data_IF_061005028454
#
_entry.id   IF_061005028454
#
_cell.length_a   1.000
_cell.length_b   1.000
_cell.length_c   1.000
_cell.angle_alpha   90.00
_cell.angle_beta   90.00
_cell.angle_gamma   90.00
#
_symmetry.space_group_name_H-M   'P 1'
#
loop_
_entity.id
_entity.type
_entity.pdbx_description
1 polymer ?
#
# COMPACT_ATOMS: atom_id res chain seq x y z
N UNK A 1 -11.71 18.53 -2.33
CA UNK A 1 -10.46 18.64 -2.55
C UNK A 1 -9.09 18.16 -1.65
N UNK A 2 -9.61 18.26 -0.42
CA UNK A 2 -8.83 17.63 1.01
C UNK A 2 -8.98 16.09 0.86
N UNK A 3 -10.22 15.62 1.09
CA UNK A 3 -10.16 14.12 1.41
C UNK A 3 -9.69 13.17 0.59
N UNK A 4 -9.29 13.33 -0.69
CA UNK A 4 -8.91 12.18 -1.06
C UNK A 4 -7.04 12.67 -0.66
N UNK A 5 -6.54 13.49 -0.25
CA UNK A 5 -5.54 14.12 0.21
C UNK A 5 -5.33 12.87 1.28
N UNK A 6 -5.81 13.31 2.42
CA UNK A 6 -6.04 12.77 3.67
C UNK A 6 -6.22 11.25 3.47
N UNK A 7 -6.84 10.69 2.80
CA UNK A 7 -7.30 9.08 2.64
C UNK A 7 -6.04 8.83 2.27
N UNK A 8 -4.85 9.10 1.03
CA UNK A 8 -3.50 8.78 0.56
C UNK A 8 -2.60 9.08 1.53
N UNK A 9 -2.70 9.85 2.26
CA UNK A 9 -2.11 9.81 3.83
C UNK A 9 -1.67 8.92 4.88
N UNK A 10 -3.52 8.65 4.82
CA UNK A 10 -4.08 7.53 5.53
C UNK A 10 -3.11 6.10 5.30
N UNK A 11 -3.02 5.95 4.04
CA UNK A 11 -3.05 4.73 3.49
C UNK A 11 -1.37 4.57 3.19
N UNK A 12 -0.23 5.94 3.28
CA UNK A 12 0.77 5.82 3.43
C UNK A 12 1.38 5.12 4.81
N UNK A 13 0.53 6.50 5.56
CA UNK A 13 1.17 5.73 7.29
C UNK A 13 0.62 4.25 7.64
N UNK A 14 -0.31 3.58 7.19
CA UNK A 14 -1.10 2.47 8.22
C UNK A 14 -0.77 1.22 7.40
N UNK A 15 -0.78 1.59 5.80
CA UNK A 15 -0.73 0.41 4.78
C UNK A 15 0.55 0.26 4.62
N UNK A 16 1.40 1.01 4.59
CA UNK A 16 3.07 1.22 4.12
C UNK A 16 4.42 1.57 5.02
N UNK A 17 3.79 1.85 6.31
CA UNK A 17 4.60 1.68 7.54
C UNK A 17 5.02 3.03 7.56
N UNK A 18 4.81 4.03 7.02
CA UNK A 18 5.38 5.82 6.97
C UNK A 18 4.96 5.96 8.54
N UNK A 19 4.12 5.06 9.38
CA UNK A 19 3.64 6.09 10.78
C UNK A 19 4.87 6.14 11.61
N UNK A 20 5.95 5.48 11.35
CA UNK A 20 7.27 4.75 12.66
C UNK A 20 8.50 4.93 11.67
N UNK A 21 9.27 5.69 12.48
CA UNK A 21 10.35 5.44 12.24
C UNK A 21 11.70 4.39 13.08
N UNK A 22 12.47 4.08 12.68
CA UNK A 22 12.92 2.87 13.05
C UNK A 22 14.21 2.94 13.31
N UNK A 23 15.09 4.20 13.51
CA UNK A 23 16.33 4.22 13.65
C UNK A 23 16.11 6.23 14.45
N UNK A 24 17.17 6.36 15.34
CA UNK A 24 17.17 7.32 16.01
C UNK A 24 18.08 8.42 14.83
N UNK A 25 18.48 7.33 13.70
CA UNK A 25 19.50 8.51 12.48
C UNK A 25 18.63 9.23 11.12
N UNK A 26 18.81 10.55 10.80
CA UNK A 26 18.00 10.93 10.39
C UNK A 26 17.71 10.65 8.86
N UNK A 27 19.52 10.26 8.19
CA UNK A 27 19.24 9.55 6.99
C UNK A 27 18.87 8.23 6.78
N UNK A 28 18.95 7.76 8.06
CA UNK A 28 18.18 6.24 7.84
C UNK A 28 16.71 6.25 7.55
N UNK A 29 16.56 7.29 8.67
CA UNK A 29 14.99 7.61 8.49
C UNK A 29 13.99 8.10 7.06
N UNK A 30 15.12 9.04 6.64
CA UNK A 30 14.60 9.78 5.11
C UNK A 30 14.40 8.21 3.85
N UNK A 31 15.52 7.79 4.23
CA UNK A 31 16.06 6.35 3.31
C UNK A 31 14.30 5.76 3.63
N UNK A 32 14.05 5.30 4.77
CA UNK A 32 13.08 4.94 4.74
C UNK A 32 11.36 5.37 4.31
N UNK A 33 11.56 6.08 4.97
CA UNK A 33 10.17 7.44 4.40
C UNK A 33 10.06 7.40 2.72
N UNK A 34 11.36 7.18 2.29
CA UNK A 34 11.25 7.50 1.24
C UNK A 34 11.02 5.76 0.50
N UNK A 35 11.18 4.62 0.56
CA UNK A 35 11.04 3.20 0.21
C UNK A 35 9.45 3.33 0.53
N UNK A 36 9.04 3.86 1.87
CA UNK A 36 7.41 3.59 1.98
C UNK A 36 7.07 4.92 1.10
N UNK A 37 7.25 5.64 0.55
CA UNK A 37 6.65 6.70 -0.87
C UNK A 37 7.04 6.00 -2.16
N UNK A 38 7.73 5.05 -2.14
CA UNK A 38 7.87 4.22 -3.42
C UNK A 38 7.07 3.16 -3.27
N UNK A 39 6.74 2.49 -2.31
CA UNK A 39 6.14 1.26 -2.60
C UNK A 39 4.87 1.65 -2.59
N UNK A 40 4.16 2.75 -1.94
CA UNK A 40 3.00 3.37 -2.00
C UNK A 40 2.62 3.72 -3.78
N UNK A 41 3.73 4.51 -4.05
CA UNK A 41 3.49 4.59 -5.98
C UNK A 41 3.64 3.56 -6.54
N UNK A 42 4.13 2.47 -6.61
CA UNK A 42 4.26 1.19 -7.10
C UNK A 42 3.06 0.80 -7.31
N UNK A 43 2.34 0.74 -6.16
CA UNK A 43 0.72 0.18 -5.46
C UNK A 43 -0.02 1.17 -6.59
N UNK A 44 -0.04 2.24 -6.55
CA UNK A 44 -1.04 3.42 -7.11
C UNK A 44 -0.57 3.21 -8.77
N UNK A 45 0.11 2.31 -9.35
CA UNK A 45 0.39 1.96 -10.74
C UNK A 45 -0.28 0.83 -11.07
N UNK A 46 0.33 -0.17 -10.09
CA UNK A 46 -0.35 -1.42 -9.56
C UNK A 46 -1.88 -1.52 -9.91
N UNK A 47 -2.63 -0.80 -9.62
CA UNK A 47 -4.01 -0.39 -9.25
C UNK A 47 -4.43 -0.09 -10.58
N UNK A 48 -3.78 0.66 -11.62
CA UNK A 48 -4.46 0.94 -13.04
C UNK A 48 -4.38 -0.70 -13.80
N UNK A 49 -3.62 -1.63 -13.31
CA UNK A 49 -3.98 -3.07 -14.05
C UNK A 49 -4.52 -3.86 -13.51
N UNK A 50 -5.59 -3.61 -12.30
CA UNK A 50 -6.40 -4.29 -11.68
C UNK A 50 -7.55 -3.64 -12.13
N UNK A 51 -8.76 -4.84 -12.05
CA UNK A 51 -10.15 -4.66 -12.37
C UNK A 51 -10.49 -3.53 -11.61
N UNK A 52 -11.65 -2.79 -11.91
CA UNK A 52 -12.14 -1.68 -11.18
C UNK A 52 -12.92 -2.15 -10.10
N UNK A 53 -13.59 -2.99 -9.73
CA UNK A 53 -13.64 -3.70 -8.55
C UNK A 53 -13.00 -3.76 -7.34
N UNK A 54 -11.61 -4.21 -7.46
CA UNK A 54 -10.37 -4.11 -6.86
C UNK A 54 -9.57 -2.97 -7.18
N UNK A 55 -9.52 -1.71 -7.62
CA UNK A 55 -8.90 -0.77 -7.98
C UNK A 55 -9.22 0.20 -6.74
N UNK A 56 -10.37 0.53 -6.35
CA UNK A 56 -10.31 0.92 -5.32
C UNK A 56 -10.37 0.91 -3.80
N UNK A 57 -10.32 -0.19 -3.27
CA UNK A 57 -9.82 -1.38 -2.05
C UNK A 57 -8.34 -0.64 -1.63
N UNK A 58 -8.16 -0.79 -0.63
CA UNK A 58 -6.71 -0.79 0.20
C UNK A 58 -6.01 -2.17 0.00
N UNK A 59 -4.68 -1.50 0.02
CA UNK A 59 -3.90 -2.55 -0.57
C UNK A 59 -3.94 -4.21 0.37
N UNK A 60 -4.15 -4.07 2.14
CA UNK A 60 -4.93 -4.80 2.68
C UNK A 60 -5.67 -6.14 2.32
N UNK A 61 -6.75 -5.39 1.63
CA UNK A 61 -7.89 -5.73 1.55
C UNK A 61 -7.40 -6.82 0.19
N UNK A 62 -6.78 -6.01 -0.77
CA UNK A 62 -6.31 -6.74 -1.82
C UNK A 62 -5.30 -7.66 -1.81
N UNK A 63 -4.67 -6.99 -0.92
CA UNK A 63 -3.65 -8.43 -0.63
C UNK A 63 -4.60 -10.07 -0.10
N UNK A 64 -5.36 -9.93 1.31
CA UNK A 64 -6.31 -10.84 1.45
C UNK A 64 -7.23 -11.62 0.24
N UNK A 65 -7.54 -10.75 -0.52
CA UNK A 65 -7.75 -11.49 -2.37
C UNK A 65 -7.22 -12.46 -2.46
N UNK A 66 -6.34 -11.49 -2.99
CA UNK A 66 -5.35 -12.45 -3.85
C UNK A 66 -4.95 -13.69 -3.28
N UNK A 67 -4.98 -13.93 -2.23
CA UNK A 67 -4.17 -14.96 -1.68
C UNK A 67 -5.66 -15.61 -1.76
N UNK A 68 -7.29 -15.63 -1.09
CA UNK A 68 -8.15 -15.91 -1.38
C UNK A 68 -8.03 -16.61 -2.65
N UNK A 69 -8.02 -15.99 -3.99
CA UNK A 69 -7.74 -16.56 -5.19
C UNK A 69 -7.05 -17.83 -5.58
N UNK A 70 -5.71 -17.73 -5.32
CA UNK A 70 -4.81 -18.33 -5.22
C UNK A 70 -5.20 -20.25 -4.39
N UNK A 71 -5.72 -19.96 -3.33
CA UNK A 71 -6.23 -20.64 -2.68
C UNK A 71 -7.13 -21.25 -2.80
N UNK A 72 -7.87 -20.89 -3.56
CA UNK A 72 -9.46 -21.54 -4.86
C UNK A 72 -8.85 -22.03 -5.81
N UNK A 73 -7.69 -21.76 -6.46
CA UNK A 73 -7.14 -22.59 -7.71
C UNK A 73 -6.01 -23.55 -6.65
N UNK A 74 -5.77 -23.71 -5.84
CA UNK A 74 -4.84 -24.95 -5.54
C UNK A 74 -5.69 -25.92 -4.63
N UNK A 75 -6.87 -25.65 -4.51
CA UNK A 75 -8.21 -26.39 -3.59
C UNK A 75 -8.75 -27.27 -5.07
N UNK A 76 -8.39 -27.00 -6.18
CA UNK A 76 -8.99 -27.29 -7.25
C UNK A 76 -8.47 -28.71 -7.56
#
# INVERSE_FOLDING_TARGET
RGEDSENRIKELKLDFGGDTLPCSDFQANAIYLQICALSYNLFALMRQLLPEDLAHHRVTTIRWRLYAIAAKIVKT
#
